data_IF_593683952526
#
_entry.id   IF_593683952526
#
_cell.length_a   1.000
_cell.length_b   1.000
_cell.length_c   1.000
_cell.angle_alpha   90.00
_cell.angle_beta   90.00
_cell.angle_gamma   90.00
#
_symmetry.space_group_name_H-M   'P 1'
#
loop_
_entity.id
_entity.type
_entity.pdbx_description
1 polymer ?
#
# COMPACT_ATOMS: atom_id res chain seq x y z
N UNK A 1 -6.14 -10.40 -1.47
CA UNK A 1 -4.65 -10.06 -1.64
C UNK A 1 -4.01 -11.27 -1.83
N UNK A 2 -2.70 -11.36 -2.43
CA UNK A 2 -1.79 -12.31 -2.63
C UNK A 2 -0.79 -11.27 -1.95
N UNK A 3 -0.20 -11.72 -0.78
CA UNK A 3 0.50 -10.91 -0.13
C UNK A 3 2.37 -11.67 -1.17
N UNK A 4 2.11 -13.22 -0.89
CA UNK A 4 3.02 -13.61 -1.77
C UNK A 4 3.69 -13.75 -2.78
N UNK A 5 2.36 -13.89 -4.03
CA UNK A 5 2.54 -13.51 -4.73
C UNK A 5 2.89 -12.01 -5.61
N UNK A 6 2.26 -11.11 -5.11
CA UNK A 6 2.87 -10.00 -5.20
C UNK A 6 4.35 -9.38 -4.53
N UNK A 7 4.57 -10.39 -3.71
CA UNK A 7 6.13 -10.19 -3.27
C UNK A 7 7.41 -11.07 -4.06
N UNK A 8 6.93 -11.69 -4.43
CA UNK A 8 7.38 -12.75 -5.35
C UNK A 8 7.94 -12.19 -6.82
N UNK A 9 6.74 -11.13 -7.26
CA UNK A 9 6.96 -10.55 -8.58
C UNK A 9 7.79 -9.37 -8.10
N UNK A 10 8.02 -8.57 -6.96
CA UNK A 10 8.33 -7.62 -6.99
C UNK A 10 9.90 -8.05 -6.93
N UNK A 11 10.50 -8.90 -5.60
CA UNK A 11 11.51 -9.65 -5.32
C UNK A 11 12.34 -9.97 -7.44
N UNK A 12 11.80 -10.36 -7.73
CA UNK A 12 11.93 -10.80 -9.01
C UNK A 12 12.20 -9.80 -10.37
N UNK A 13 11.50 -8.79 -9.90
CA UNK A 13 11.35 -7.35 -10.91
C UNK A 13 13.13 -6.81 -10.24
N UNK A 14 13.31 -6.62 -9.13
CA UNK A 14 14.74 -6.50 -8.61
C UNK A 14 15.98 -7.40 -9.26
N UNK A 15 15.86 -8.48 -9.52
CA UNK A 15 16.80 -9.25 -10.01
C UNK A 15 17.27 -10.18 -8.78
N UNK A 16 16.39 -10.26 -7.62
CA UNK A 16 16.94 -10.93 -6.49
C UNK A 16 16.11 -11.88 -6.26
N UNK A 17 16.88 -12.87 -5.65
CA UNK A 17 16.43 -14.30 -4.96
C UNK A 17 15.66 -14.16 -3.99
N UNK A 18 14.40 -14.97 -3.65
CA UNK A 18 13.34 -15.35 -2.92
C UNK A 18 13.87 -15.57 -1.72
N UNK A 19 13.18 -14.98 -0.38
CA UNK A 19 13.44 -15.41 1.13
C UNK A 19 11.99 -15.72 1.30
N UNK A 20 11.89 -17.00 2.03
CA UNK A 20 10.49 -17.00 2.80
C UNK A 20 10.53 -15.82 3.84
N UNK A 21 11.30 -15.55 4.41
CA UNK A 21 11.82 -14.53 5.59
C UNK A 21 10.95 -13.35 5.15
N UNK A 22 10.60 -12.81 4.13
CA UNK A 22 9.68 -11.69 3.69
C UNK A 22 8.55 -11.82 3.96
N UNK A 23 7.95 -13.24 4.23
CA UNK A 23 6.62 -13.00 4.91
C UNK A 23 6.26 -13.40 6.02
N UNK A 24 7.32 -12.99 7.03
CA UNK A 24 7.24 -12.93 8.51
C UNK A 24 7.66 -11.43 8.73
N UNK A 25 7.37 -10.48 7.37
CA UNK A 25 7.23 -9.31 8.11
C UNK A 25 6.80 -8.44 9.42
N UNK A 26 5.57 -9.24 10.11
CA UNK A 26 5.40 -8.44 11.15
C UNK A 26 5.75 -9.03 12.43
N UNK A 27 7.28 -10.71 12.58
CA UNK A 27 7.82 -10.50 14.03
C UNK A 27 8.68 -9.26 13.81
N UNK A 28 9.26 -9.23 12.48
CA UNK A 28 10.16 -8.09 12.47
C UNK A 28 9.80 -7.07 12.53
N UNK A 29 8.79 -6.24 12.15
CA UNK A 29 8.15 -4.79 12.80
C UNK A 29 8.10 -5.07 14.66
N UNK A 30 7.62 -5.81 14.94
CA UNK A 30 7.16 -6.71 16.57
C UNK A 30 8.39 -5.84 17.18
N UNK A 31 10.31 -6.68 16.92
CA UNK A 31 10.64 -6.39 17.59
C UNK A 31 11.57 -5.14 17.43
N UNK A 32 11.20 -4.05 17.25
CA UNK A 32 11.71 -3.31 17.15
C UNK A 32 10.71 -2.18 17.14
N UNK A 33 10.76 -0.60 18.16
CA UNK A 33 10.20 0.27 17.72
C UNK A 33 10.12 0.61 16.37
N UNK A 34 8.81 1.09 15.68
CA UNK A 34 8.66 1.75 14.69
C UNK A 34 8.12 2.74 15.01
N UNK A 35 8.81 4.12 15.14
CA UNK A 35 8.65 5.51 15.63
C UNK A 35 8.09 6.22 14.39
N UNK A 36 7.28 6.37 14.12
CA UNK A 36 6.57 6.77 12.23
C UNK A 36 4.93 6.36 12.60
N UNK A 37 4.15 7.58 11.71
CA UNK A 37 2.66 7.64 12.35
C UNK A 37 2.14 6.08 11.41
N UNK A 38 2.78 5.49 10.87
CA UNK A 38 2.76 4.18 9.81
C UNK A 38 2.84 2.94 10.76
N UNK A 39 3.45 3.28 12.14
CA UNK A 39 4.00 2.11 12.83
C UNK A 39 3.11 1.00 13.38
N UNK A 40 1.47 2.08 13.70
CA UNK A 40 0.52 1.06 14.55
C UNK A 40 -0.11 0.41 12.98
N UNK A 41 0.28 0.51 11.82
CA UNK A 41 -0.26 0.18 10.26
C UNK A 41 0.20 -1.05 10.10
N UNK A 42 1.93 -0.98 10.12
CA UNK A 42 2.37 -2.14 9.39
C UNK A 42 3.00 -3.51 10.14
N UNK A 43 2.40 -3.27 11.54
CA UNK A 43 2.65 -4.48 12.30
C UNK A 43 1.50 -5.70 12.07
N UNK A 44 0.06 -5.05 11.63
CA UNK A 44 -0.99 -5.85 10.94
C UNK A 44 -0.53 -6.54 10.02
N UNK A 45 -1.07 -7.58 9.39
CA UNK A 45 -1.38 -7.94 8.29
C UNK A 45 -1.87 -7.03 6.84
N UNK A 46 -1.83 -7.85 5.81
CA UNK A 46 -2.16 -6.54 4.64
C UNK A 46 -3.60 -6.76 4.97
N UNK A 47 -4.67 -5.57 4.47
CA UNK A 47 -5.84 -5.78 4.77
C UNK A 47 -5.77 -4.46 3.61
N UNK A 48 -7.58 -4.48 3.12
CA UNK A 48 -7.80 -3.30 2.34
C UNK A 48 -8.94 -2.44 2.70
N UNK A 49 -8.84 -2.69 4.25
CA UNK A 49 -9.87 -1.91 5.16
C UNK A 49 -9.40 0.25 4.75
N UNK A 50 -8.42 0.39 4.07
CA UNK A 50 -7.93 1.98 3.93
C UNK A 50 -8.30 2.39 2.18
N UNK A 51 -8.60 1.50 1.38
CA UNK A 51 -9.16 1.48 0.20
C UNK A 51 -10.40 2.08 -0.08
N UNK A 52 -10.80 2.93 -0.52
CA UNK A 52 -11.82 4.12 -1.01
C UNK A 52 -12.03 4.96 0.56
N UNK A 53 -10.88 4.63 1.58
CA UNK A 53 -11.24 5.55 2.87
C UNK A 53 -11.29 6.77 2.57
N UNK A 54 -10.94 7.20 1.65
CA UNK A 54 -11.10 8.52 1.45
C UNK A 54 -12.73 9.09 0.51
N UNK A 55 -13.68 8.56 0.08
CA UNK A 55 -14.70 8.40 -0.32
C UNK A 55 -15.14 9.31 0.33
N UNK A 56 -15.67 9.60 1.69
CA UNK A 56 -16.67 10.43 1.69
C UNK A 56 -16.05 11.79 2.12
N UNK A 57 -14.66 11.67 2.22
CA UNK A 57 -14.06 13.36 2.21
C UNK A 57 -13.77 13.67 0.33
N UNK A 58 -14.30 13.43 -0.34
CA UNK A 58 -14.36 13.48 -1.96
C UNK A 58 -14.23 15.04 -2.02
N UNK A 59 -15.39 15.96 -1.20
CA UNK A 59 -15.50 16.69 -1.34
C UNK A 59 -14.61 17.96 -1.63
N UNK A 60 -13.85 17.62 -0.42
CA UNK A 60 -12.41 18.35 -0.01
C UNK A 60 -11.28 18.37 -1.40
N UNK A 61 -11.47 18.08 -2.11
CA UNK A 61 -10.69 17.91 -3.04
C UNK A 61 -11.28 18.50 -4.41
N UNK A 62 -13.18 19.23 -4.50
CA UNK A 62 -13.29 19.77 -5.75
C UNK A 62 -12.29 20.40 -6.17
N UNK A 63 -11.82 21.20 -5.74
CA UNK A 63 -11.37 22.73 -6.06
C UNK A 63 -9.66 22.68 -7.26
N UNK A 64 -9.43 21.34 -6.93
CA UNK A 64 -8.30 21.07 -7.43
C UNK A 64 -8.55 19.92 -8.52
N UNK A 65 -9.69 19.30 -8.55
CA UNK A 65 -10.18 17.89 -9.81
C UNK A 65 -10.13 18.08 -10.97
N UNK A 66 -10.10 19.47 -11.27
CA UNK A 66 -10.12 18.89 -12.81
C UNK A 66 -8.46 19.35 -12.91
N UNK A 67 -7.57 19.82 -12.37
CA UNK A 67 -5.80 19.36 -12.59
C UNK A 67 -5.58 18.47 -11.67
N UNK A 68 -6.22 17.31 -10.54
CA UNK A 68 -5.75 15.98 -10.63
C UNK A 68 -6.17 14.90 -11.74
N UNK A 69 -7.40 15.08 -12.17
CA UNK A 69 -8.14 13.91 -12.54
C UNK A 69 -7.84 13.53 -13.69
N UNK A 70 -6.58 14.44 -14.65
CA UNK A 70 -6.02 13.56 -15.86
C UNK A 70 -5.05 12.63 -15.72
N UNK A 71 -4.87 12.71 -13.95
CA UNK A 71 -3.25 11.45 -13.72
C UNK A 71 -4.42 10.33 -13.30
N UNK A 72 -5.78 10.53 -12.70
CA UNK A 72 -6.53 9.53 -12.08
C UNK A 72 -6.52 8.93 -13.44
N UNK A 73 -7.09 9.19 -14.44
CA UNK A 73 -7.42 8.63 -16.11
C UNK A 73 -6.39 8.01 -16.43
N UNK A 74 -5.09 9.03 -16.58
CA UNK A 74 -3.37 7.89 -17.14
C UNK A 74 -2.98 7.10 -16.17
N UNK A 75 -3.58 7.37 -14.76
CA UNK A 75 -3.21 5.75 -13.86
C UNK A 75 -4.00 4.67 -13.98
N UNK A 76 -5.38 4.88 -14.46
CA UNK A 76 -6.55 3.92 -14.82
C UNK A 76 -7.43 3.79 -13.40
N UNK A 77 -7.73 5.07 -12.59
CA UNK A 77 -8.10 5.22 -11.11
C UNK A 77 -9.75 5.63 -11.41
N UNK A 78 -9.96 6.16 -12.80
CA UNK A 78 -10.85 6.70 -13.14
C UNK A 78 -12.41 5.88 -12.78
N UNK A 79 -12.88 4.95 -12.38
CA UNK A 79 -13.50 3.17 -12.01
C UNK A 79 -14.41 3.75 -10.94
#
# INVERSE_FOLDING_TARGET
EDLEGEARAAIAFLGLDWDDDVLDYRAKAASRTINTPSGPQVDKPVYSDAVARWKPYAFAMNDVRDFLDPWVEYWGYGD
#
